data_IF_218102340715
#
_entry.id   IF_218102340715
#
_cell.length_a   1.000
_cell.length_b   1.000
_cell.length_c   1.000
_cell.angle_alpha   90.00
_cell.angle_beta   90.00
_cell.angle_gamma   90.00
#
_symmetry.space_group_name_H-M   'P 1'
#
loop_
_entity.id
_entity.type
_entity.pdbx_description
1 polymer ?
#
# COMPACT_ATOMS: atom_id res chain seq x y z
N UNK A 1 29.95 -10.67 -16.39
CA UNK A 1 30.95 -11.05 -17.62
C UNK A 1 31.74 -9.64 -17.56
N UNK A 2 30.62 -8.72 -17.65
CA UNK A 2 31.35 -7.22 -18.20
C UNK A 2 32.75 -6.46 -17.69
N UNK A 3 32.72 -6.87 -16.19
CA UNK A 3 33.78 -5.74 -15.91
C UNK A 3 35.05 -6.68 -15.80
N UNK A 4 34.84 -7.87 -16.02
CA UNK A 4 36.08 -8.83 -16.04
C UNK A 4 37.04 -8.97 -17.29
N UNK A 5 35.88 -8.40 -18.83
CA UNK A 5 36.38 -8.19 -19.92
C UNK A 5 37.05 -6.57 -20.02
N UNK A 6 36.57 -5.82 -19.52
CA UNK A 6 37.03 -4.35 -19.50
C UNK A 6 38.17 -4.42 -18.53
N UNK A 7 38.12 -4.56 -17.26
CA UNK A 7 39.53 -4.97 -16.58
C UNK A 7 40.90 -5.51 -17.49
N UNK A 8 40.42 -6.56 -18.26
CA UNK A 8 41.30 -7.17 -18.97
C UNK A 8 41.86 -6.37 -20.22
N UNK A 9 40.87 -5.70 -20.69
CA UNK A 9 41.51 -4.30 -21.97
C UNK A 9 41.71 -3.49 -21.50
N UNK A 10 41.85 -3.26 -20.46
CA UNK A 10 42.55 -1.78 -19.33
C UNK A 10 44.15 -2.24 -19.44
N UNK A 11 44.03 -3.60 -18.51
CA UNK A 11 45.57 -4.27 -18.34
C UNK A 11 46.09 -4.57 -19.03
N UNK A 12 45.86 -4.96 -20.35
CA UNK A 12 46.09 -5.14 -21.80
C UNK A 12 47.05 -4.26 -22.56
N UNK A 13 45.85 -3.15 -22.79
CA UNK A 13 46.65 -1.65 -22.49
C UNK A 13 48.16 -1.25 -21.64
N UNK A 14 48.13 -1.22 -20.78
CA UNK A 14 48.77 -0.97 -19.42
C UNK A 14 50.22 -1.62 -20.17
N UNK A 15 49.98 -3.25 -20.40
CA UNK A 15 50.79 -3.96 -20.48
C UNK A 15 51.55 -3.65 -21.84
N UNK A 16 50.67 -3.47 -22.72
CA UNK A 16 51.45 -2.96 -24.14
C UNK A 16 51.94 -1.70 -24.21
N UNK A 17 51.38 -0.72 -23.74
CA UNK A 17 52.59 0.77 -23.75
C UNK A 17 53.54 0.36 -22.55
N UNK A 18 53.75 -0.13 -21.65
CA UNK A 18 55.15 -0.39 -20.76
C UNK A 18 56.05 -1.04 -21.87
N UNK A 19 55.19 -2.31 -22.76
CA UNK A 19 56.47 -2.96 -23.33
C UNK A 19 56.94 -1.90 -24.57
N UNK A 20 55.91 -0.85 -25.23
CA UNK A 20 56.24 -0.35 -26.09
C UNK A 20 57.26 1.45 -25.48
N UNK A 21 57.34 1.57 -24.30
CA UNK A 21 58.08 2.61 -23.93
C UNK A 21 59.45 2.12 -23.79
N UNK A 22 59.31 0.53 -22.82
CA UNK A 22 60.79 -0.35 -22.26
C UNK A 22 61.07 -0.09 -23.69
N UNK A 23 60.85 -0.82 -24.84
CA UNK A 23 61.22 -1.15 -25.87
C UNK A 23 61.63 0.12 -26.77
N UNK A 24 61.14 1.27 -26.71
CA UNK A 24 61.54 2.42 -27.07
C UNK A 24 62.73 3.05 -26.41
N UNK A 25 63.32 2.68 -25.13
CA UNK A 25 64.41 3.03 -24.11
C UNK A 25 65.56 2.27 -24.76
N UNK A 26 65.41 1.03 -25.28
CA UNK A 26 66.68 0.66 -25.79
C UNK A 26 67.04 0.77 -27.61
N UNK A 27 65.61 1.93 -27.90
CA UNK A 27 66.16 2.37 -29.33
C UNK A 27 66.94 3.72 -28.92
N UNK A 28 67.79 4.37 -29.60
CA UNK A 28 68.08 5.92 -29.50
C UNK A 28 67.46 6.47 -30.07
N UNK A 29 65.99 6.30 -29.59
CA UNK A 29 64.68 7.66 -30.28
C UNK A 29 64.91 8.46 -29.54
N UNK A 30 64.28 9.51 -30.40
CA UNK A 30 64.52 10.99 -30.32
C UNK A 30 63.18 11.18 -28.81
N UNK A 31 63.45 12.12 -27.69
CA UNK A 31 62.95 12.08 -26.20
C UNK A 31 61.50 12.45 -27.09
N UNK A 32 61.27 13.10 -28.20
CA UNK A 32 59.84 13.28 -28.28
C UNK A 32 58.90 12.28 -29.36
N UNK A 33 59.86 11.03 -29.79
CA UNK A 33 59.03 9.54 -29.89
C UNK A 33 58.33 9.03 -29.12
N UNK A 34 59.37 8.81 -27.36
CA UNK A 34 58.83 8.63 -26.02
C UNK A 34 57.42 8.88 -25.59
N UNK A 35 57.83 10.63 -25.84
CA UNK A 35 56.64 11.30 -25.70
C UNK A 35 55.07 11.42 -26.22
N UNK A 36 55.47 10.85 -27.53
CA UNK A 36 54.18 10.31 -28.46
C UNK A 36 53.52 9.56 -27.79
N UNK A 37 54.75 8.19 -27.85
CA UNK A 37 53.89 6.71 -27.32
C UNK A 37 53.11 6.70 -26.05
N UNK A 38 53.75 7.85 -24.67
CA UNK A 38 53.18 7.51 -23.92
C UNK A 38 51.89 8.65 -23.90
N UNK A 39 51.76 9.49 -25.10
CA UNK A 39 50.82 10.55 -25.06
C UNK A 39 49.31 9.78 -25.49
N UNK A 40 49.98 8.51 -26.62
CA UNK A 40 49.14 7.89 -27.66
C UNK A 40 48.32 6.85 -26.22
N UNK A 41 49.15 6.30 -25.61
CA UNK A 41 48.81 5.12 -24.62
C UNK A 41 48.01 5.94 -23.85
N UNK A 42 47.72 7.17 -23.33
CA UNK A 42 47.13 7.76 -22.36
C UNK A 42 45.66 7.92 -23.03
N UNK A 43 45.94 8.21 -24.24
CA UNK A 43 44.68 8.53 -24.63
C UNK A 43 43.74 7.46 -24.99
N UNK A 44 44.56 6.23 -25.32
CA UNK A 44 43.65 5.24 -25.45
C UNK A 44 43.09 4.56 -24.31
N UNK A 45 43.68 4.56 -23.18
CA UNK A 45 43.60 4.25 -21.30
C UNK A 45 42.18 5.11 -21.48
N UNK A 46 42.17 6.41 -21.22
CA UNK A 46 41.38 7.44 -21.10
C UNK A 46 40.03 7.04 -21.91
N UNK A 47 40.08 6.68 -23.35
CA UNK A 47 38.88 6.12 -23.90
C UNK A 47 38.10 4.44 -23.75
N UNK A 48 39.40 3.79 -23.04
CA UNK A 48 38.83 2.34 -22.91
C UNK A 48 37.98 2.70 -21.54
N UNK A 49 38.30 3.91 -20.76
CA UNK A 49 37.69 4.01 -19.13
C UNK A 49 36.83 4.55 -19.11
N UNK A 50 36.47 5.47 -20.22
CA UNK A 50 34.97 6.57 -20.52
C UNK A 50 34.10 4.75 -21.03
N UNK A 51 34.42 4.45 -22.15
CA UNK A 51 33.88 3.34 -22.82
C UNK A 51 33.16 2.21 -21.53
N UNK A 52 33.89 1.89 -20.46
CA UNK A 52 33.95 0.81 -19.51
C UNK A 52 32.86 1.52 -18.72
N UNK A 53 32.52 2.85 -18.70
CA UNK A 53 31.86 3.55 -17.35
C UNK A 53 30.19 3.42 -18.69
N UNK A 54 30.53 3.69 -19.70
CA UNK A 54 29.33 3.80 -20.32
C UNK A 54 28.75 2.35 -20.62
N UNK A 55 29.37 1.14 -20.62
CA UNK A 55 28.66 0.23 -20.80
C UNK A 55 28.41 -0.62 -19.00
N UNK A 56 29.30 0.18 -17.89
CA UNK A 56 28.11 -0.47 -17.39
C UNK A 56 26.69 0.21 -16.75
N UNK A 57 27.14 1.56 -16.77
CA UNK A 57 25.33 2.53 -17.14
C UNK A 57 24.24 1.75 -17.89
N UNK A 58 24.62 1.30 -19.41
CA UNK A 58 23.27 0.66 -19.74
C UNK A 58 23.01 -0.74 -19.00
N UNK A 59 24.36 -1.33 -18.38
CA UNK A 59 23.61 -2.48 -17.75
C UNK A 59 22.78 -1.79 -16.27
N UNK A 60 23.13 -0.70 -15.65
CA UNK A 60 22.68 -0.27 -14.41
C UNK A 60 20.70 0.00 -15.22
N UNK A 61 20.92 0.60 -16.53
CA UNK A 61 20.03 1.32 -16.67
C UNK A 61 19.00 -0.15 -17.15
N UNK A 62 19.33 -0.86 -17.81
CA UNK A 62 18.74 -2.11 -18.15
C UNK A 62 17.89 -2.86 -16.87
N UNK A 63 18.52 -2.61 -15.95
CA UNK A 63 18.33 -3.45 -15.08
C UNK A 63 16.92 -3.30 -14.04
N UNK A 64 16.89 -1.41 -14.32
CA UNK A 64 16.21 -0.87 -14.01
C UNK A 64 15.14 -0.94 -14.32
N UNK A 65 15.14 -0.45 -15.89
CA UNK A 65 13.95 -0.45 -16.77
C UNK A 65 13.35 -1.82 -16.72
N UNK A 66 14.42 -3.16 -16.13
CA UNK A 66 13.36 -4.44 -16.13
C UNK A 66 12.41 -4.65 -14.57
N UNK A 67 13.25 -3.71 -13.78
CA UNK A 67 12.82 -3.81 -12.15
C UNK A 67 11.15 -2.75 -12.56
N UNK A 68 11.75 -2.00 -13.47
CA UNK A 68 10.38 -1.10 -13.20
C UNK A 68 8.98 -1.73 -14.39
N UNK A 69 9.36 -2.43 -15.33
CA UNK A 69 8.90 -3.53 -15.99
C UNK A 69 7.49 -4.19 -14.98
N UNK A 70 8.92 -4.88 -14.67
CA UNK A 70 8.28 -5.87 -13.41
C UNK A 70 7.15 -5.49 -12.31
N UNK A 71 7.77 -4.23 -12.23
CA UNK A 71 6.80 -3.69 -10.39
C UNK A 71 5.45 -3.10 -11.93
N UNK A 72 5.75 -2.19 -12.69
CA UNK A 72 4.27 -2.39 -13.59
C UNK A 72 3.45 -3.29 -14.01
N UNK A 73 4.11 -4.64 -14.72
CA UNK A 73 3.11 -5.63 -14.78
C UNK A 73 2.81 -6.11 -13.48
N UNK A 74 3.23 -6.64 -12.36
CA UNK A 74 2.45 -6.74 -10.93
C UNK A 74 1.39 -6.10 -9.94
N UNK A 75 2.14 -3.87 -10.23
CA UNK A 75 0.97 -3.63 -9.86
C UNK A 75 0.08 -3.16 -10.43
N UNK A 76 -0.29 -2.77 -11.44
CA UNK A 76 -1.22 -2.78 -12.10
C UNK A 76 -2.67 -3.41 -12.35
N UNK A 77 -2.48 -4.90 -12.00
CA UNK A 77 -3.34 -5.86 -12.16
C UNK A 77 -3.67 -5.54 -10.68
N UNK A 78 -3.14 -5.43 -9.43
CA UNK A 78 -3.14 -5.72 -8.14
C UNK A 78 -3.91 -4.11 -7.67
N UNK A 79 -3.98 -3.14 -8.17
CA UNK A 79 -4.82 -2.06 -8.21
C UNK A 79 -5.78 -2.23 -8.98
N UNK A 80 -6.27 -2.87 -10.28
CA UNK A 80 -7.60 -3.09 -10.71
C UNK A 80 -8.09 -4.02 -9.51
N UNK A 81 -7.79 -5.24 -8.96
CA UNK A 81 -8.35 -6.12 -8.00
C UNK A 81 -8.47 -5.55 -7.10
N UNK A 82 -7.76 -4.40 -6.63
CA UNK A 82 -8.46 -3.86 -5.62
C UNK A 82 -9.41 -3.02 -5.80
N UNK A 83 -9.72 -2.24 -6.87
CA UNK A 83 -11.08 -1.67 -7.11
C UNK A 83 -12.25 -2.40 -7.35
N UNK A 84 -11.81 -3.88 -7.73
CA UNK A 84 -12.78 -4.55 -7.89
C UNK A 84 -13.77 -4.95 -6.65
N UNK A 85 -12.37 -5.15 -5.90
CA UNK A 85 -12.45 -5.03 -3.92
C UNK A 85 -13.55 -4.33 -3.43
N UNK A 86 -12.97 -3.10 -3.53
CA UNK A 86 -13.70 -2.13 -3.51
C UNK A 86 -15.40 -1.63 -3.85
N UNK A 87 -15.41 -1.82 -5.02
CA UNK A 87 -16.79 -1.99 -5.96
C UNK A 87 -17.73 -2.75 -5.29
N UNK A 88 -16.97 -4.34 -4.94
CA UNK A 88 -17.56 -5.58 -4.12
C UNK A 88 -17.89 -4.79 -2.42
N UNK A 89 -16.90 -4.40 -1.99
CA UNK A 89 -17.03 -3.89 -0.38
C UNK A 89 -18.63 -2.79 -0.61
N UNK A 90 -18.48 -1.84 -1.50
CA UNK A 90 -19.54 -0.69 -1.67
C UNK A 90 -20.73 -1.49 -1.73
N UNK A 91 -21.17 -2.06 -2.58
CA UNK A 91 -22.23 -3.15 -2.88
C UNK A 91 -23.02 -3.76 -1.70
N UNK A 92 -22.11 -4.33 -0.89
CA UNK A 92 -22.07 -5.13 0.79
C UNK A 92 -22.54 -3.99 1.66
N UNK A 93 -21.86 -2.66 1.57
CA UNK A 93 -22.40 -1.91 2.18
C UNK A 93 -23.73 -1.20 2.24
N UNK A 94 -23.73 -1.11 0.42
CA UNK A 94 -25.26 -0.75 0.26
C UNK A 94 -26.68 -2.03 0.69
N UNK A 95 -26.31 -3.12 0.84
CA UNK A 95 -26.70 -3.84 0.99
C UNK A 95 -27.03 -4.15 2.63
N UNK A 96 -25.93 -3.43 3.33
CA UNK A 96 -26.06 -3.71 4.89
C UNK A 96 -26.82 -2.37 5.70
N UNK A 97 -26.86 -1.32 4.83
CA UNK A 97 -27.62 0.06 4.99
C UNK A 97 -29.24 -0.68 4.61
N UNK A 98 -29.30 -1.19 3.56
CA UNK A 98 -30.89 -1.49 3.66
C UNK A 98 -31.51 -2.72 4.86
N UNK A 99 -30.75 -3.53 5.38
CA UNK A 99 -31.00 -4.47 6.42
C UNK A 99 -31.18 -3.33 7.75
N UNK A 100 -30.04 -2.20 8.11
CA UNK A 100 -30.26 -1.27 8.89
C UNK A 100 -31.57 -0.83 8.95
N UNK A 101 -32.08 0.04 7.61
CA UNK A 101 -33.24 0.18 7.61
C UNK A 101 -34.21 -0.52 7.78
N UNK A 102 -34.12 -1.92 7.24
CA UNK A 102 -35.42 -2.84 8.00
C UNK A 102 -35.21 -3.45 9.13
N UNK A 103 -34.21 -3.08 9.92
CA UNK A 103 -33.98 -3.21 11.60
C UNK A 103 -34.59 -1.98 11.92
N UNK A 104 -34.08 -0.57 11.60
CA UNK A 104 -35.18 0.17 12.21
C UNK A 104 -36.80 0.18 12.16
N UNK A 105 -36.99 -0.13 10.55
CA UNK A 105 -38.61 -0.13 11.02
C UNK A 105 -39.29 -1.50 11.71
N UNK A 106 -38.16 -2.66 11.82
CA UNK A 106 -38.98 -3.61 12.83
C UNK A 106 -38.80 -2.99 14.49
N UNK A 107 -37.93 -2.21 14.69
CA UNK A 107 -37.81 -1.45 16.41
C UNK A 107 -38.57 -1.12 16.36
N UNK A 108 -39.49 0.17 15.53
CA UNK A 108 -40.07 1.07 15.48
C UNK A 108 -41.69 0.25 15.48
N UNK A 109 -41.61 -0.59 14.95
CA UNK A 109 -42.79 -1.50 14.97
C UNK A 109 -43.46 -2.26 16.40
N UNK A 110 -41.80 -2.83 16.71
CA UNK A 110 -41.81 -3.62 18.14
C UNK A 110 -42.39 -2.55 19.41
N UNK A 111 -41.84 -1.19 18.82
CA UNK A 111 -42.51 0.16 20.08
C UNK A 111 -43.53 0.20 19.76
N UNK A 112 -44.29 0.38 18.81
CA UNK A 112 -45.74 0.71 18.56
C UNK A 112 -46.38 -0.38 19.18
N UNK A 113 -46.07 -1.54 18.70
CA UNK A 113 -46.83 -3.46 19.69
C UNK A 113 -46.71 -3.15 21.00
N UNK A 114 -45.44 -2.85 21.51
CA UNK A 114 -45.31 -2.61 22.69
C UNK A 114 -46.23 -2.00 23.85
N UNK A 115 -45.67 -0.58 23.12
CA UNK A 115 -47.19 0.72 23.78
C UNK A 115 -48.41 0.35 23.41
N UNK A 116 -48.75 -0.26 22.01
CA UNK A 116 -50.59 -0.93 22.41
C UNK A 116 -50.64 -2.16 23.05
N UNK A 117 -49.83 -2.91 23.83
CA UNK A 117 -50.31 -3.97 24.55
C UNK A 117 -49.52 -3.43 25.91
N UNK A 118 -49.11 -2.78 26.50
CA UNK A 118 -48.83 -1.68 27.59
C UNK A 118 -50.58 -0.73 27.85
N UNK A 119 -50.40 -0.04 26.56
CA UNK A 119 -52.16 0.61 27.13
C UNK A 119 -52.92 -0.46 27.09
N UNK A 120 -53.24 -2.07 26.34
CA UNK A 120 -54.11 -2.92 26.76
C UNK A 120 -54.37 -3.21 27.88
N UNK A 121 -53.10 -3.18 29.03
CA UNK A 121 -52.71 -3.71 30.36
C UNK A 121 -53.09 -2.92 31.11
N UNK A 122 -52.42 -1.53 30.89
CA UNK A 122 -52.38 -0.40 31.83
C UNK A 122 -53.68 -0.27 32.17
N UNK A 123 -54.85 0.24 31.36
CA UNK A 123 -55.90 0.87 31.70
C UNK A 123 -57.12 -0.33 32.36
N UNK A 124 -57.11 -1.73 32.14
CA UNK A 124 -57.69 -2.66 33.07
C UNK A 124 -57.32 -2.82 34.57
N UNK A 125 -55.41 -2.65 34.78
CA UNK A 125 -54.99 -2.68 35.91
C UNK A 125 -55.24 -1.83 36.89
N UNK A 126 -54.98 -0.46 35.94
CA UNK A 126 -55.37 0.70 37.40
C UNK A 126 -56.93 0.77 37.49
N UNK A 127 -57.48 0.55 36.52
CA UNK A 127 -59.15 -0.01 36.95
C UNK A 127 -59.39 -0.56 38.14
N UNK A 128 -58.76 -1.80 37.99
CA UNK A 128 -58.72 -3.30 39.36
C UNK A 128 -58.14 -2.49 40.40
N UNK A 129 -57.06 -1.90 40.22
CA UNK A 129 -56.37 -1.05 41.42
C UNK A 129 -57.11 -0.18 42.02
N UNK A 130 -57.51 0.84 41.24
CA UNK A 130 -58.41 1.95 41.74
C UNK A 130 -60.04 1.00 42.48
N UNK A 131 -60.39 0.15 42.37
CA UNK A 131 -61.54 -0.66 43.02
C UNK A 131 -61.05 -1.39 43.83
N UNK A 132 -60.14 -1.75 43.85
CA UNK A 132 -59.86 -2.45 45.91
C UNK A 132 -59.10 -1.73 46.18
N UNK A 133 -58.43 -0.33 46.07
CA UNK A 133 -58.11 0.80 46.87
C UNK A 133 -59.23 1.42 47.12
N UNK A 134 -60.24 1.76 46.62
CA UNK A 134 -61.42 2.63 46.57
C UNK A 134 -62.27 2.18 47.43
N UNK A 135 -63.05 0.66 47.18
CA UNK A 135 -63.57 -0.48 48.30
C UNK A 135 -63.07 -0.16 49.54
N UNK A 136 -61.75 -0.36 49.82
CA UNK A 136 -61.35 -0.06 51.28
C UNK A 136 -61.26 0.96 51.89
N UNK A 137 -60.80 1.92 50.93
CA UNK A 137 -61.09 3.75 51.71
C UNK A 137 -62.13 3.88 52.07
N UNK A 138 -63.40 3.18 51.44
CA UNK A 138 -64.84 3.59 51.55
C UNK A 138 -65.49 2.44 52.92
N UNK A 139 -64.36 1.52 53.17
CA UNK A 139 -64.86 0.77 53.86
C UNK A 139 -64.16 1.58 55.75
N UNK A 140 -62.91 1.71 55.46
CA UNK A 140 -62.43 2.56 56.27
C UNK A 140 -63.30 4.12 56.95
N UNK A 141 -63.90 4.85 56.14
CA UNK A 141 -64.55 5.70 56.30
C UNK A 141 -65.78 5.78 57.06
N UNK A 142 -66.72 4.84 56.23
CA UNK A 142 -67.81 4.19 56.68
C UNK A 142 -67.61 3.87 58.04
N UNK A 143 -66.20 2.85 58.26
CA UNK A 143 -66.06 3.22 60.03
C UNK A 143 -65.55 3.94 61.15
N UNK A 144 -65.75 5.90 60.02
CA UNK A 144 -65.37 6.29 61.44
C UNK A 144 -66.14 7.12 61.43
N UNK A 145 -66.91 7.56 60.69
CA UNK A 145 -68.64 8.00 60.72
C UNK A 145 -69.50 7.07 61.86
N UNK A 146 -69.14 5.57 62.06
CA UNK A 146 -70.24 4.47 63.26
C UNK A 146 -69.26 5.25 64.60
N UNK A 147 -68.69 5.86 64.65
CA UNK A 147 -67.71 6.06 66.35
C UNK A 147 -68.25 7.17 66.67
#
# INVERSE_FOLDING_TARGET
MQSRAVVVATVLVLAVAVGMVLAGSQLDVSPFGVAAIIAAVALAAALIAVMAVLLTLMGTVRELTSAVEQITDHTVPLLSSVNETVAGVNTELARVDAIVGSVQHISSTAENIAEVVHAAVANPLIKALAFVSGTSVALRAARKVTK
#
